data_IF_318386502888
#
_entry.id   IF_318386502888
#
_cell.length_a   1.000
_cell.length_b   1.000
_cell.length_c   1.000
_cell.angle_alpha   90.00
_cell.angle_beta   90.00
_cell.angle_gamma   90.00
#
_symmetry.space_group_name_H-M   'P 1'
#
loop_
_entity.id
_entity.type
_entity.pdbx_description
1 polymer ?
#
# COMPACT_ATOMS: atom_id res chain seq x y z
N UNK A 1 17.78 -36.29 -13.81
CA UNK A 1 17.70 -34.30 -13.71
C UNK A 1 16.38 -34.48 -12.76
N UNK A 2 16.84 -33.52 -12.01
CA UNK A 2 15.70 -33.36 -10.85
C UNK A 2 14.74 -32.89 -11.17
N UNK A 3 13.23 -32.51 -11.38
CA UNK A 3 12.33 -31.89 -11.86
C UNK A 3 12.60 -30.49 -11.53
N UNK A 4 12.50 -29.46 -12.73
CA UNK A 4 12.34 -28.25 -12.63
C UNK A 4 11.28 -27.86 -11.92
N UNK A 5 11.46 -26.79 -10.48
CA UNK A 5 10.60 -26.03 -9.99
C UNK A 5 9.66 -25.42 -11.34
N UNK A 6 8.73 -25.63 -11.24
CA UNK A 6 7.30 -24.56 -12.21
C UNK A 6 7.11 -23.22 -11.63
N UNK A 7 7.30 -23.05 -9.96
CA UNK A 7 7.20 -22.28 -9.47
C UNK A 7 7.79 -21.52 -8.21
N UNK A 8 8.70 -20.16 -8.31
CA UNK A 8 9.32 -19.90 -7.04
C UNK A 8 9.02 -18.34 -6.55
N UNK A 9 8.94 -18.42 -5.28
CA UNK A 9 8.64 -17.59 -4.36
C UNK A 9 9.74 -16.57 -3.91
N UNK A 10 10.25 -15.57 -3.87
CA UNK A 10 11.18 -14.43 -3.02
C UNK A 10 10.30 -13.63 -2.12
N UNK A 11 10.82 -14.05 -0.83
CA UNK A 11 10.06 -13.49 0.31
C UNK A 11 11.24 -12.55 0.65
N UNK A 12 10.95 -11.34 1.09
CA UNK A 12 11.85 -10.15 1.67
C UNK A 12 11.40 -9.82 3.05
N UNK A 13 12.13 -9.63 4.09
CA UNK A 13 11.55 -9.48 5.51
C UNK A 13 12.91 -8.44 5.59
N UNK A 14 12.25 -6.95 5.75
CA UNK A 14 13.41 -5.73 6.20
C UNK A 14 13.86 -6.44 7.55
N UNK A 15 15.24 -5.93 7.57
CA UNK A 15 15.95 -5.93 9.08
C UNK A 15 15.33 -7.58 9.96
N UNK A 16 15.90 -8.30 8.93
CA UNK A 16 15.87 -9.78 9.46
C UNK A 16 17.19 -10.32 9.86
N UNK A 17 17.78 -9.60 10.82
CA UNK A 17 18.96 -10.03 11.60
C UNK A 17 18.94 -11.52 11.96
N UNK A 18 19.92 -12.35 11.48
CA UNK A 18 20.06 -14.06 11.64
C UNK A 18 20.31 -13.72 13.28
N UNK A 19 21.35 -13.02 13.60
CA UNK A 19 21.68 -13.59 15.14
C UNK A 19 20.54 -13.75 16.38
N UNK A 20 19.49 -12.40 15.87
CA UNK A 20 18.06 -12.07 16.43
C UNK A 20 17.07 -13.29 16.16
N UNK A 21 17.35 -14.16 14.78
CA UNK A 21 16.31 -14.96 14.29
C UNK A 21 16.95 -15.95 15.09
N UNK A 22 17.91 -16.39 15.43
CA UNK A 22 18.37 -17.59 15.90
C UNK A 22 18.15 -17.64 17.18
N UNK A 23 18.08 -16.53 18.01
CA UNK A 23 17.65 -16.46 19.41
C UNK A 23 16.60 -16.65 19.86
N UNK A 24 15.50 -16.05 18.90
CA UNK A 24 13.95 -16.31 19.12
C UNK A 24 13.80 -17.73 18.88
N UNK A 25 14.58 -18.45 17.69
CA UNK A 25 14.01 -19.67 17.65
C UNK A 25 15.04 -20.87 18.74
N UNK A 26 15.77 -20.36 19.51
CA UNK A 26 16.29 -20.72 20.38
C UNK A 26 15.41 -20.52 21.79
N UNK A 27 14.77 -19.95 21.96
CA UNK A 27 13.39 -19.16 22.68
C UNK A 27 12.49 -20.31 22.90
N UNK A 28 12.26 -21.06 21.06
CA UNK A 28 10.99 -22.06 21.17
C UNK A 28 9.92 -21.37 20.21
N UNK A 29 9.73 -19.53 20.19
CA UNK A 29 9.50 -19.11 18.67
C UNK A 29 9.91 -19.62 17.37
N UNK A 30 8.72 -18.78 16.50
CA UNK A 30 8.56 -18.89 15.32
C UNK A 30 8.76 -20.72 14.71
N UNK A 31 7.85 -21.22 14.89
CA UNK A 31 8.19 -22.94 14.16
C UNK A 31 7.92 -22.81 12.66
N UNK A 32 7.65 -21.97 12.19
CA UNK A 32 7.55 -22.15 11.02
C UNK A 32 8.93 -21.59 10.44
N UNK A 33 9.28 -20.65 10.91
CA UNK A 33 10.72 -20.58 10.17
C UNK A 33 11.66 -21.94 10.57
N UNK A 34 11.54 -22.29 11.75
CA UNK A 34 12.67 -23.77 11.99
C UNK A 34 12.18 -24.62 11.04
N UNK A 35 10.85 -24.79 10.64
CA UNK A 35 10.63 -26.10 9.69
C UNK A 35 11.08 -25.53 8.06
N UNK A 36 11.37 -24.60 8.04
CA UNK A 36 11.56 -23.57 6.84
C UNK A 36 12.89 -24.32 6.65
N UNK A 37 13.74 -23.91 7.60
CA UNK A 37 15.29 -23.97 7.72
C UNK A 37 15.78 -25.27 7.99
N UNK A 38 15.01 -25.83 8.16
CA UNK A 38 15.29 -28.14 8.20
C UNK A 38 14.88 -27.96 6.73
N UNK A 39 14.12 -27.81 6.00
CA UNK A 39 13.37 -28.20 5.26
C UNK A 39 14.53 -27.79 3.67
N UNK A 40 15.09 -26.87 4.22
CA UNK A 40 16.10 -25.93 2.94
C UNK A 40 17.43 -25.33 3.48
N UNK A 41 17.82 -24.41 2.86
CA UNK A 41 19.72 -23.85 3.33
C UNK A 41 19.33 -22.88 4.48
N UNK A 42 20.07 -22.83 5.21
CA UNK A 42 20.26 -21.75 5.87
C UNK A 42 21.64 -20.60 5.48
N UNK A 43 21.84 -19.71 5.29
CA UNK A 43 23.04 -18.65 4.95
C UNK A 43 23.05 -17.68 6.25
N UNK A 44 23.64 -17.87 7.01
CA UNK A 44 23.33 -16.41 7.92
C UNK A 44 24.53 -15.42 7.59
N UNK A 45 25.35 -15.75 6.69
CA UNK A 45 26.21 -14.32 6.52
C UNK A 45 26.18 -14.08 5.15
N UNK A 46 24.74 -14.31 4.48
CA UNK A 46 24.78 -13.80 3.03
C UNK A 46 24.30 -12.06 3.54
N UNK A 47 25.10 -10.93 3.15
CA UNK A 47 25.42 -9.78 3.37
C UNK A 47 25.97 -9.25 2.40
N UNK A 48 25.57 -7.99 1.80
CA UNK A 48 26.39 -6.99 0.82
C UNK A 48 26.80 -5.90 2.14
N UNK A 49 27.27 -4.90 0.93
CA UNK A 49 27.86 -3.43 1.35
C UNK A 49 27.68 -2.40 0.64
N UNK A 50 27.42 -1.45 1.35
CA UNK A 50 26.78 -1.04 2.34
C UNK A 50 25.18 -2.03 3.18
N UNK A 51 25.57 -2.43 4.13
CA UNK A 51 24.32 -3.00 4.40
C UNK A 51 22.55 -1.49 5.03
N UNK A 52 22.81 -1.04 4.06
CA UNK A 52 21.37 -0.68 4.29
C UNK A 52 20.24 -0.64 3.32
N UNK A 53 19.09 -0.54 3.50
CA UNK A 53 17.76 -0.97 2.60
C UNK A 53 17.88 -1.08 1.34
N UNK A 54 17.87 0.20 1.05
CA UNK A 54 17.72 0.31 -0.46
C UNK A 54 19.11 -0.99 -1.50
N UNK A 55 20.16 -0.13 -1.42
CA UNK A 55 21.41 -1.57 -1.56
C UNK A 55 21.11 -2.54 -1.81
N UNK A 56 20.57 -3.30 -0.73
CA UNK A 56 20.09 -4.10 -0.30
C UNK A 56 19.13 -5.07 -0.70
N UNK A 57 18.04 -4.33 -0.99
CA UNK A 57 17.09 -4.73 -1.81
C UNK A 57 17.31 -4.80 -3.12
N UNK A 58 18.03 -3.88 -3.41
CA UNK A 58 18.34 -4.04 -5.26
C UNK A 58 19.02 -5.46 -5.54
N UNK A 59 20.36 -5.70 -4.38
CA UNK A 59 21.26 -6.54 -4.57
C UNK A 59 19.96 -8.14 -4.71
N UNK A 60 19.36 -8.28 -3.74
CA UNK A 60 18.72 -9.02 -3.56
C UNK A 60 17.93 -9.86 -4.79
N UNK A 61 17.35 -8.36 -5.31
CA UNK A 61 16.42 -8.64 -6.79
C UNK A 61 17.41 -8.98 -8.08
N UNK A 62 18.59 -7.91 -7.94
CA UNK A 62 19.33 -8.39 -9.17
C UNK A 62 20.69 -9.66 -8.99
N UNK A 63 20.38 -9.56 -8.01
CA UNK A 63 21.93 -10.58 -7.84
C UNK A 63 23.21 -10.01 -8.24
N UNK A 64 23.07 -8.92 -8.08
CA UNK A 64 24.37 -7.62 -8.39
C UNK A 64 24.70 -6.91 -7.40
N UNK A 65 26.25 -6.60 -6.93
CA UNK A 65 26.36 -5.55 -6.11
C UNK A 65 26.17 -3.89 -6.35
N UNK A 66 26.51 -3.06 -5.91
CA UNK A 66 25.42 -1.57 -5.43
C UNK A 66 26.68 -1.05 -6.78
N UNK A 67 27.70 -1.08 -6.89
CA UNK A 67 28.71 -0.77 -8.49
C UNK A 67 27.59 -0.97 -9.50
N UNK A 68 27.23 -2.27 -9.60
CA UNK A 68 27.11 -2.91 -10.70
C UNK A 68 25.60 -2.24 -10.72
N UNK A 69 24.51 -3.07 -10.20
CA UNK A 69 23.06 -1.92 -9.86
C UNK A 69 22.67 -0.46 -9.82
N UNK A 70 23.88 0.09 -9.26
CA UNK A 70 23.49 1.78 -9.68
C UNK A 70 23.00 2.40 -7.92
N UNK A 71 22.44 1.08 -6.74
CA UNK A 71 21.76 1.70 -6.10
C UNK A 71 22.97 2.01 -4.77
N UNK A 72 23.24 2.68 -4.23
CA UNK A 72 24.64 3.22 -3.16
C UNK A 72 23.96 3.15 -1.81
N UNK A 73 22.48 3.84 -2.00
CA UNK A 73 22.77 4.13 -0.20
C UNK A 73 21.07 4.66 -0.65
N UNK A 74 20.53 5.26 0.65
CA UNK A 74 19.21 5.97 0.66
C UNK A 74 18.88 7.63 -0.68
N UNK A 75 19.56 7.69 -0.88
CA UNK A 75 19.40 9.04 -1.57
C UNK A 75 20.47 8.67 -2.81
N UNK A 76 19.87 9.09 -3.99
CA UNK A 76 20.88 9.25 -5.35
C UNK A 76 21.36 10.64 -5.67
N UNK A 77 22.31 10.88 -6.12
CA UNK A 77 23.06 11.43 -6.94
C UNK A 77 22.85 11.65 -8.21
N UNK A 78 22.44 12.62 -8.38
CA UNK A 78 21.95 13.14 -10.50
C UNK A 78 23.68 13.12 -10.75
N UNK A 79 23.90 12.65 -11.91
CA UNK A 79 25.36 13.00 -12.51
C UNK A 79 25.41 14.68 -13.09
N UNK A 80 26.16 14.94 -12.96
CA UNK A 80 26.51 16.65 -13.30
C UNK A 80 25.61 17.61 -12.13
N UNK A 81 25.24 17.45 -11.57
CA UNK A 81 24.25 18.32 -10.49
C UNK A 81 25.15 18.39 -8.91
N UNK A 82 24.86 19.78 -7.99
CA UNK A 82 25.83 19.58 -7.01
C UNK A 82 25.51 18.33 -5.80
N UNK A 83 26.53 18.37 -5.14
CA UNK A 83 25.88 16.70 -3.68
C UNK A 83 25.96 17.66 -2.97
N UNK A 84 24.69 18.93 -2.66
CA UNK A 84 23.92 19.03 -1.90
C UNK A 84 22.57 17.86 -1.67
N UNK A 85 22.38 17.53 -0.68
CA UNK A 85 21.23 16.68 0.03
C UNK A 85 19.71 16.91 -1.11
N UNK A 86 19.81 18.52 -1.31
CA UNK A 86 18.44 19.27 -1.59
C UNK A 86 18.38 19.02 -2.81
N UNK A 87 19.37 18.15 -3.93
CA UNK A 87 19.53 17.47 -5.32
C UNK A 87 19.69 16.37 -5.52
N UNK A 88 19.13 16.05 -4.44
CA UNK A 88 19.18 14.11 -4.33
C UNK A 88 17.98 13.86 -4.83
N UNK A 89 17.19 12.71 -5.22
CA UNK A 89 15.91 11.43 -5.04
C UNK A 89 16.52 10.56 -4.59
N UNK A 90 15.03 10.22 -3.77
CA UNK A 90 15.27 9.17 -2.66
C UNK A 90 15.30 7.57 -4.45
N UNK A 91 16.13 6.51 -3.70
CA UNK A 91 17.25 5.58 -4.40
C UNK A 91 15.68 4.69 -4.03
N UNK A 92 14.52 4.72 -4.28
CA UNK A 92 13.88 3.53 -4.19
C UNK A 92 12.83 3.27 -5.62
N UNK A 93 13.33 4.02 -6.37
CA UNK A 93 12.30 4.26 -8.25
C UNK A 93 13.46 2.78 -8.78
N UNK A 94 12.73 2.02 -9.67
CA UNK A 94 13.04 0.98 -10.62
C UNK A 94 13.89 1.56 -11.40
N UNK A 95 13.98 2.97 -12.38
CA UNK A 95 14.38 4.22 -12.70
C UNK A 95 15.96 4.17 -12.73
N UNK A 96 16.36 3.94 -11.62
CA UNK A 96 17.62 4.03 -10.77
C UNK A 96 18.42 2.93 -11.36
N UNK A 97 17.80 1.74 -11.02
CA UNK A 97 18.67 0.45 -11.02
C UNK A 97 19.05 0.25 -12.41
N UNK A 98 20.12 -0.13 -12.92
CA UNK A 98 21.12 -0.38 -13.93
C UNK A 98 21.09 -1.86 -14.27
N UNK A 99 21.11 -2.91 -13.16
CA UNK A 99 21.20 -4.25 -13.57
C UNK A 99 19.51 -4.65 -13.81
N UNK A 100 19.35 -5.74 -14.26
CA UNK A 100 18.17 -6.40 -14.85
C UNK A 100 18.01 -7.33 -13.39
N UNK A 101 16.53 -6.97 -13.21
CA UNK A 101 16.07 -7.73 -12.12
C UNK A 101 15.69 -9.07 -12.06
N UNK A 102 15.16 -9.81 -11.28
CA UNK A 102 14.59 -10.94 -10.97
C UNK A 102 13.69 -11.22 -11.97
N UNK A 103 12.28 -10.18 -11.98
CA UNK A 103 11.29 -10.13 -12.63
C UNK A 103 11.14 -9.80 -14.23
N UNK A 104 11.98 -9.15 -14.56
CA UNK A 104 12.41 -8.50 -15.92
C UNK A 104 12.84 -9.89 -16.37
N UNK A 105 14.50 -10.82 -15.50
CA UNK A 105 14.66 -11.70 -16.22
C UNK A 105 13.11 -12.58 -16.51
N UNK A 106 12.33 -12.64 -15.86
CA UNK A 106 11.36 -13.64 -15.98
C UNK A 106 10.54 -13.42 -17.22
N UNK A 107 9.87 -12.23 -17.04
CA UNK A 107 9.24 -11.45 -18.27
C UNK A 107 9.68 -11.53 -19.80
N UNK A 108 11.26 -11.07 -19.65
CA UNK A 108 11.86 -12.01 -20.84
C UNK A 108 11.93 -13.09 -21.52
N UNK A 109 11.63 -14.06 -20.72
CA UNK A 109 11.31 -15.62 -20.59
C UNK A 109 9.68 -15.91 -20.58
N UNK A 110 8.96 -15.12 -21.39
CA UNK A 110 7.60 -15.14 -21.03
C UNK A 110 6.83 -15.78 -19.98
N UNK A 111 7.76 -15.65 -18.65
CA UNK A 111 6.69 -16.31 -17.52
C UNK A 111 6.30 -15.02 -16.87
N UNK A 112 5.40 -15.46 -15.87
CA UNK A 112 4.30 -14.46 -15.39
C UNK A 112 4.93 -14.51 -13.82
N UNK A 113 5.01 -13.17 -13.25
CA UNK A 113 5.21 -12.63 -12.26
C UNK A 113 4.20 -11.89 -11.87
N UNK A 114 4.30 -11.97 -10.48
CA UNK A 114 3.89 -11.27 -9.27
C UNK A 114 4.13 -10.77 -8.08
N UNK A 115 4.91 -9.28 -8.39
CA UNK A 115 5.22 -8.94 -7.59
C UNK A 115 5.03 -7.89 -6.46
N UNK A 116 5.12 -7.53 -5.46
CA UNK A 116 4.39 -6.81 -4.05
C UNK A 116 4.83 -6.57 -3.28
N UNK A 117 4.73 -5.35 -3.04
CA UNK A 117 5.23 -4.17 -2.25
C UNK A 117 6.98 -4.54 -2.29
N UNK A 118 7.82 -4.92 -3.50
CA UNK A 118 9.24 -5.00 -3.55
C UNK A 118 9.94 -3.57 -4.10
N UNK A 119 10.60 -3.08 -2.72
CA UNK A 119 11.29 -1.89 -2.95
C UNK A 119 11.96 -1.92 -4.57
N UNK A 120 12.35 -0.45 -5.02
CA UNK A 120 12.63 -0.16 -6.47
C UNK A 120 12.06 -0.79 -7.70
N UNK A 121 10.78 -1.74 -7.89
CA UNK A 121 10.36 -2.47 -8.21
C UNK A 121 8.98 -1.46 -9.00
N UNK A 122 9.24 -0.05 -9.05
CA UNK A 122 8.07 0.79 -9.42
C UNK A 122 8.87 1.49 -10.29
N UNK A 123 8.71 2.66 -11.35
CA UNK A 123 7.95 2.10 -12.33
C UNK A 123 7.78 0.90 -12.83
N UNK A 124 7.14 -0.10 -13.55
CA UNK A 124 7.37 -1.37 -13.79
C UNK A 124 7.74 -1.38 -15.19
N UNK A 125 8.53 -1.88 -15.22
CA UNK A 125 8.75 -2.51 -16.76
C UNK A 125 8.56 -3.78 -17.46
N UNK A 126 7.63 -4.59 -16.39
CA UNK A 126 7.24 -5.67 -16.74
C UNK A 126 6.30 -5.48 -17.73
N UNK A 127 5.76 -6.81 -18.83
CA UNK A 127 4.98 -7.02 -19.76
C UNK A 127 3.82 -8.01 -19.56
N UNK A 128 4.16 -8.89 -18.81
CA UNK A 128 3.56 -10.09 -18.34
C UNK A 128 3.75 -10.25 -16.93
N UNK A 129 2.43 -9.89 -16.33
CA UNK A 129 2.47 -10.14 -14.66
C UNK A 129 1.53 -8.76 -13.96
N UNK A 130 1.88 -8.88 -12.80
CA UNK A 130 0.94 -7.51 -12.31
C UNK A 130 1.80 -7.69 -11.29
N UNK A 131 2.33 -6.25 -10.91
CA UNK A 131 3.19 -5.47 -9.99
C UNK A 131 2.38 -4.36 -8.91
N UNK A 132 2.70 -4.79 -7.59
CA UNK A 132 1.65 -3.97 -6.62
C UNK A 132 3.29 -3.12 -6.25
N UNK A 133 3.39 -2.17 -6.25
CA UNK A 133 4.44 -1.24 -5.32
C UNK A 133 4.04 -1.01 -4.13
N UNK A 134 5.18 -1.41 -3.53
CA UNK A 134 5.22 -1.12 -2.36
C UNK A 134 6.02 -0.16 -1.82
N UNK A 135 6.23 1.07 -1.47
CA UNK A 135 7.32 2.11 -1.08
C UNK A 135 7.63 1.39 0.31
N UNK A 136 8.92 0.72 0.26
CA UNK A 136 9.82 0.61 1.62
C UNK A 136 9.64 0.98 2.67
N UNK A 137 9.45 2.51 2.90
CA UNK A 137 9.83 2.81 4.30
C UNK A 137 9.42 4.41 4.67
N UNK A 138 8.21 4.99 4.09
CA UNK A 138 7.92 6.22 4.01
C UNK A 138 6.43 5.38 4.65
N UNK A 139 5.91 5.30 5.74
CA UNK A 139 4.66 5.11 6.31
C UNK A 139 3.43 6.83 5.66
N UNK A 140 4.32 7.36 5.12
CA UNK A 140 3.47 8.73 4.91
C UNK A 140 3.14 8.63 3.59
N UNK A 141 3.16 7.54 2.67
CA UNK A 141 2.84 7.63 1.37
C UNK A 141 2.21 5.82 1.20
N UNK A 142 1.01 5.88 1.37
CA UNK A 142 0.19 5.06 1.44
C UNK A 142 -0.65 4.61 0.15
N UNK A 143 0.29 4.78 -0.88
CA UNK A 143 0.12 4.33 -2.74
C UNK A 143 0.79 3.35 -3.41
N UNK A 144 -0.22 2.46 -3.75
CA UNK A 144 0.30 1.29 -4.28
C UNK A 144 -0.08 1.52 -5.55
N UNK A 145 0.76 1.93 -6.16
CA UNK A 145 0.39 2.11 -8.16
C UNK A 145 0.75 0.15 -8.26
N UNK A 146 -0.26 0.31 -9.39
CA UNK A 146 -0.42 -1.67 -9.74
C UNK A 146 -0.33 -1.42 -11.45
N UNK A 147 0.04 -2.06 -11.42
CA UNK A 147 0.56 -2.76 -13.10
C UNK A 147 -0.15 -4.02 -13.43
N UNK A 148 -0.83 -3.92 -14.40
CA UNK A 148 -1.27 -4.98 -14.51
C UNK A 148 -1.13 -5.58 -16.23
N UNK A 149 -1.46 -6.58 -16.76
CA UNK A 149 -1.29 -7.05 -18.13
C UNK A 149 -1.51 -6.57 -19.18
N UNK A 150 -2.69 -5.63 -18.97
CA UNK A 150 -2.54 -4.72 -20.18
C UNK A 150 -2.49 -3.13 -20.60
N UNK A 151 -0.87 -3.44 -19.52
CA UNK A 151 -0.30 -1.90 -19.21
C UNK A 151 -1.15 -0.67 -18.57
N UNK A 152 -2.25 -1.20 -18.32
CA UNK A 152 -2.92 -0.35 -17.07
C UNK A 152 -2.26 -0.17 -15.83
N UNK A 153 -1.93 1.37 -15.53
CA UNK A 153 -1.67 1.21 -14.15
C UNK A 153 -2.85 2.17 -13.19
N UNK A 154 -3.00 1.41 -12.37
CA UNK A 154 -3.88 1.21 -11.11
C UNK A 154 -3.31 2.04 -10.02
N UNK A 155 -3.98 2.96 -9.96
CA UNK A 155 -3.52 4.48 -8.15
C UNK A 155 -4.32 3.43 -7.13
N UNK A 156 -3.21 2.31 -6.03
CA UNK A 156 -3.94 2.00 -5.26
C UNK A 156 -3.75 2.92 -3.94
N UNK A 157 -4.60 3.52 -2.83
CA UNK A 157 -4.29 4.19 -1.67
C UNK A 157 -5.30 3.27 -0.75
N UNK A 158 -4.63 3.38 0.59
CA UNK A 158 -5.31 3.43 1.97
C UNK A 158 -5.41 4.82 2.67
N UNK A 159 -6.36 4.57 3.59
CA UNK A 159 -6.62 5.76 4.42
C UNK A 159 -7.57 5.15 5.23
N UNK A 160 -7.35 5.87 6.98
CA UNK A 160 -8.17 5.67 7.99
C UNK A 160 -8.71 7.00 8.60
N UNK A 161 -9.88 6.90 8.24
CA UNK A 161 -10.89 7.77 9.02
C UNK A 161 -11.50 7.65 10.34
N UNK A 162 -10.84 8.47 11.09
CA UNK A 162 -11.05 8.51 12.41
C UNK A 162 -11.58 9.48 13.48
N UNK A 163 -12.01 9.17 14.67
CA UNK A 163 -12.17 10.60 15.53
C UNK A 163 -10.74 10.83 16.48
N UNK A 164 -10.34 9.69 16.39
CA UNK A 164 -8.60 9.90 17.00
C UNK A 164 -7.65 9.98 16.02
N UNK A 165 -6.73 11.01 16.52
CA UNK A 165 -5.49 11.40 15.84
C UNK A 165 -4.86 9.60 15.39
N UNK A 166 -4.51 10.00 13.78
CA UNK A 166 -4.17 8.83 13.25
C UNK A 166 -3.27 9.43 12.38
N UNK A 167 -2.03 8.87 12.55
CA UNK A 167 -1.11 9.72 11.54
C UNK A 167 -1.40 8.92 10.15
N UNK A 168 -1.62 10.32 9.17
CA UNK A 168 -2.14 10.19 8.22
C UNK A 168 -3.39 10.13 7.57
N UNK A 169 -3.92 9.49 8.59
CA UNK A 169 -5.88 9.57 8.36
C UNK A 169 -6.38 10.78 8.37
N UNK A 170 -7.79 10.84 7.80
CA UNK A 170 -9.06 11.94 8.19
C UNK A 170 -9.03 12.06 9.17
N UNK A 171 -8.61 12.79 10.21
CA UNK A 171 -9.64 13.21 11.20
C UNK A 171 -10.89 13.85 11.46
N UNK A 172 -11.62 13.27 11.84
CA UNK A 172 -13.03 13.85 12.08
C UNK A 172 -13.66 13.92 13.39
N UNK A 173 -14.78 14.38 13.32
CA UNK A 173 -15.73 14.25 14.64
C UNK A 173 -17.33 13.81 14.40
N UNK A 174 -17.20 13.48 15.08
CA UNK A 174 -19.22 12.96 15.25
C UNK A 174 -19.89 14.32 15.56
N UNK A 175 -20.69 14.73 14.98
CA UNK A 175 -22.00 15.74 15.22
C UNK A 175 -23.21 15.05 15.10
N UNK A 176 -24.23 15.63 16.20
CA UNK A 176 -25.74 15.25 15.51
C UNK A 176 -25.86 15.41 14.15
N UNK A 177 -26.63 14.32 13.75
CA UNK A 177 -27.19 14.43 12.04
C UNK A 177 -28.51 15.49 11.65
N UNK A 178 -27.69 16.59 10.82
CA UNK A 178 -28.33 17.74 11.06
C UNK A 178 -28.89 18.23 8.89
N UNK A 179 -29.90 18.29 8.34
CA UNK A 179 -30.23 18.59 7.48
C UNK A 179 -29.61 17.88 6.53
N UNK A 180 -30.39 16.21 6.70
CA UNK A 180 -30.57 15.15 6.16
C UNK A 180 -31.31 14.89 5.74
N UNK A 181 -31.87 14.18 4.19
CA UNK A 181 -32.72 13.79 4.03
C UNK A 181 -33.03 12.17 3.54
N UNK A 182 -34.50 11.74 3.87
CA UNK A 182 -34.22 10.22 3.65
C UNK A 182 -33.42 9.56 4.54
N UNK A 183 -33.55 9.70 5.52
CA UNK A 183 -32.72 9.13 7.17
C UNK A 183 -33.38 8.01 7.19
N UNK A 184 -32.17 6.77 7.94
CA UNK A 184 -33.10 5.20 7.95
C UNK A 184 -33.70 5.77 9.62
N UNK A 185 -34.88 5.09 9.79
CA UNK A 185 -36.06 5.21 11.23
C UNK A 185 -35.12 4.80 12.02
N UNK A 186 -34.25 5.35 12.72
CA UNK A 186 -33.38 5.49 13.49
C UNK A 186 -33.58 6.85 14.76
N UNK A 187 -33.17 6.25 16.23
CA UNK A 187 -33.11 7.55 17.29
C UNK A 187 -31.42 8.49 17.06
N UNK A 188 -31.46 9.72 17.49
CA UNK A 188 -30.04 10.76 17.65
C UNK A 188 -28.85 9.94 16.14
N UNK A 189 -29.24 9.67 15.22
CA UNK A 189 -28.30 9.98 14.22
C UNK A 189 -26.83 11.00 14.07
N UNK A 190 -25.79 10.68 14.57
CA UNK A 190 -24.48 11.09 14.30
C UNK A 190 -24.01 11.67 12.91
N UNK A 191 -23.44 12.22 12.59
CA UNK A 191 -22.70 12.66 11.36
C UNK A 191 -21.06 13.19 11.46
N UNK A 192 -20.61 12.58 10.62
CA UNK A 192 -18.79 13.38 10.44
C UNK A 192 -19.12 13.59 8.95
N UNK A 193 -18.13 15.22 8.67
CA UNK A 193 -17.85 15.35 7.50
C UNK A 193 -16.99 14.86 6.99
N UNK A 194 -16.55 13.96 6.06
CA UNK A 194 -14.96 13.26 5.83
C UNK A 194 -14.64 14.03 4.18
N UNK A 195 -13.47 14.65 4.47
CA UNK A 195 -12.70 15.74 3.56
C UNK A 195 -11.65 15.15 3.20
N UNK A 196 -11.96 14.06 1.98
CA UNK A 196 -11.15 13.34 1.38
C UNK A 196 -10.34 13.72 0.54
N UNK A 197 -8.97 14.22 0.92
CA UNK A 197 -7.68 14.26 0.20
C UNK A 197 -6.86 13.54 -0.34
N UNK A 198 -6.51 12.90 -1.37
CA UNK A 198 -5.91 11.77 -1.97
C UNK A 198 -4.71 12.77 -2.76
N UNK A 199 -3.29 12.12 -1.65
CA UNK A 199 -2.40 12.40 -2.07
C UNK A 199 -1.48 11.48 -2.85
N UNK A 200 -1.01 12.18 -3.99
CA UNK A 200 -0.64 12.01 -5.34
C UNK A 200 0.48 10.77 -5.65
N UNK A 201 0.28 10.34 -6.61
CA UNK A 201 1.49 9.43 -6.83
C UNK A 201 2.30 9.65 -8.24
N UNK A 202 1.41 9.63 -8.87
CA UNK A 202 1.11 10.27 -10.63
C UNK A 202 0.69 11.54 -10.89
N UNK A 203 -0.47 11.35 -10.86
CA UNK A 203 -1.52 12.88 -10.91
C UNK A 203 -2.66 13.14 -10.14
N UNK A 204 -2.73 14.47 -9.73
CA UNK A 204 -3.03 15.37 -8.59
C UNK A 204 -4.69 14.71 -8.64
N UNK A 205 -5.50 14.09 -7.74
CA UNK A 205 -6.94 14.21 -8.03
C UNK A 205 -7.86 15.38 -6.98
N UNK A 206 -8.89 16.18 -7.46
CA UNK A 206 -9.34 17.06 -6.55
C UNK A 206 -10.05 16.36 -5.21
N UNK A 207 -9.82 16.87 -4.29
CA UNK A 207 -9.94 16.91 -2.77
C UNK A 207 -12.30 16.77 -2.80
N UNK A 208 -12.52 15.62 -2.43
CA UNK A 208 -13.77 15.69 -2.15
C UNK A 208 -14.34 15.56 -0.80
N UNK A 209 -15.65 16.19 -0.56
CA UNK A 209 -15.84 15.87 0.52
C UNK A 209 -17.45 15.02 0.69
N UNK A 210 -17.28 14.26 1.79
CA UNK A 210 -18.02 12.70 1.76
C UNK A 210 -19.15 13.02 3.33
N UNK A 211 -20.18 12.57 3.61
CA UNK A 211 -20.57 12.68 5.02
C UNK A 211 -20.86 10.96 5.17
N UNK A 212 -20.38 10.96 6.72
CA UNK A 212 -20.64 9.54 7.36
C UNK A 212 -21.80 9.82 8.25
N UNK A 213 -22.59 9.24 8.09
CA UNK A 213 -23.38 8.92 8.81
C UNK A 213 -23.76 7.75 9.72
N UNK A 214 -23.68 7.88 11.58
CA UNK A 214 -23.82 6.56 12.01
C UNK A 214 -25.06 6.50 13.00
N UNK A 215 -25.32 5.56 13.15
CA UNK A 215 -27.08 5.88 13.99
C UNK A 215 -27.34 4.13 14.60
N UNK A 216 -27.77 3.63 15.53
CA UNK A 216 -28.12 2.76 15.82
C UNK A 216 -29.39 1.91 15.30
N UNK A 217 -29.60 0.66 15.21
CA UNK A 217 -30.82 0.03 14.93
C UNK A 217 -30.89 -0.99 15.21
N UNK A 218 -30.50 -1.14 16.52
CA UNK A 218 -31.62 -2.05 17.16
C UNK A 218 -30.78 -1.30 18.96
N UNK A 219 -31.15 -2.25 20.06
CA UNK A 219 -30.95 -1.76 21.25
C UNK A 219 -29.70 -1.87 21.95
N UNK A 220 -28.42 -1.85 21.17
CA UNK A 220 -26.79 -2.05 21.66
C UNK A 220 -25.91 -1.25 21.37
N UNK A 221 -26.63 0.08 21.12
CA UNK A 221 -25.88 1.17 20.70
C UNK A 221 -25.32 1.46 19.25
N UNK A 222 -24.73 2.10 18.66
CA UNK A 222 -24.27 2.78 17.59
C UNK A 222 -23.20 1.37 16.91
N UNK A 223 -24.25 0.97 15.70
CA UNK A 223 -23.74 -0.32 15.07
C UNK A 223 -23.74 -0.38 13.54
N UNK A 224 -23.90 0.93 13.00
CA UNK A 224 -24.07 0.95 11.91
C UNK A 224 -23.49 2.51 10.92
N UNK A 225 -22.83 2.54 10.15
CA UNK A 225 -22.84 3.60 9.29
C UNK A 225 -23.05 3.58 7.84
N UNK A 226 -23.37 4.66 7.34
CA UNK A 226 -23.23 4.83 5.55
C UNK A 226 -22.21 5.89 5.33
N UNK A 227 -21.51 6.06 4.20
CA UNK A 227 -20.65 7.06 3.80
C UNK A 227 -21.50 7.69 2.42
N UNK A 228 -22.15 8.54 2.23
CA UNK A 228 -22.67 9.49 1.63
C UNK A 228 -21.93 10.73 0.55
N UNK A 229 -22.10 11.04 -0.71
CA UNK A 229 -21.67 12.03 -1.66
C UNK A 229 -22.24 13.17 -1.01
N UNK A 230 -23.88 13.40 -0.32
CA UNK A 230 -23.94 14.23 0.26
C UNK A 230 -25.01 13.71 1.19
N UNK A 231 -25.78 14.83 2.12
CA UNK A 231 -26.58 14.54 2.63
C UNK A 231 -27.72 14.26 2.59
N UNK A 232 -28.12 12.60 2.13
CA UNK A 232 -29.31 11.67 1.47
C UNK A 232 -28.99 10.74 1.38
N UNK A 233 -29.73 10.09 2.35
CA UNK A 233 -29.02 8.60 2.89
C UNK A 233 -29.64 7.91 1.53
N UNK A 234 -30.08 8.30 0.93
CA UNK A 234 -30.81 7.75 -0.04
C UNK A 234 -29.50 7.84 -0.83
N UNK A 235 -29.41 8.15 -1.23
CA UNK A 235 -27.32 8.29 -2.13
C UNK A 235 -26.32 7.69 -1.58
N UNK A 236 -26.53 6.77 -0.73
CA UNK A 236 -25.58 6.42 0.39
C UNK A 236 -24.67 5.30 -0.69
N UNK A 237 -23.10 5.43 -0.90
CA UNK A 237 -22.61 4.54 -1.85
C UNK A 237 -22.61 2.85 -0.96
N UNK A 238 -22.72 3.27 0.27
CA UNK A 238 -23.01 1.36 0.24
C UNK A 238 -23.33 2.23 2.08
N UNK A 239 -23.78 0.55 3.08
CA UNK A 239 -24.25 1.25 4.63
C UNK A 239 -23.49 -0.58 5.02
N UNK A 240 -22.62 -0.57 6.34
CA UNK A 240 -22.08 -1.19 6.67
C UNK A 240 -22.16 -1.38 7.76
N UNK A 241 -22.11 -2.83 8.93
CA UNK A 241 -21.77 -2.69 10.34
C UNK A 241 -20.67 -2.61 10.65
N UNK A 242 -20.11 -2.84 12.20
CA UNK A 242 -18.94 -3.59 12.71
C UNK A 242 -18.55 -4.34 12.28
N UNK A 243 -17.29 -4.41 11.76
CA UNK A 243 -16.19 -5.63 11.45
C UNK A 243 -16.76 -6.10 9.23
N UNK A 244 -17.44 -5.52 8.80
CA UNK A 244 -17.77 -5.33 7.98
C UNK A 244 -17.13 -4.64 6.81
N UNK A 245 -16.70 -5.39 5.28
CA UNK A 245 -16.22 -4.91 4.72
C UNK A 245 -17.41 -3.98 3.26
N UNK A 246 -17.21 -2.69 2.72
CA UNK A 246 -18.46 -2.46 2.21
C UNK A 246 -18.37 -3.31 0.89
N UNK A 247 -19.19 -3.24 -0.22
CA UNK A 247 -18.84 -3.97 -1.60
C UNK A 247 -18.25 -2.59 -2.37
N UNK A 248 -17.33 -3.43 -3.60
CA UNK A 248 -16.87 -2.19 -4.46
C UNK A 248 -17.42 -1.02 -4.74
N UNK A 249 -17.24 -0.14 -4.95
CA UNK A 249 -17.93 0.87 -4.77
C UNK A 249 -17.40 1.83 -6.00
N UNK A 250 -18.10 1.82 -7.28
CA UNK A 250 -17.50 2.80 -8.48
C UNK A 250 -17.50 4.07 -8.46
N UNK A 251 -16.63 5.10 -8.52
CA UNK A 251 -16.99 6.58 -8.55
C UNK A 251 -16.04 7.24 -9.07
N UNK A 252 -16.59 8.66 -9.46
CA UNK A 252 -15.63 9.34 -10.74
C UNK A 252 -14.94 10.65 -9.97
N UNK A 253 -13.88 10.70 -9.92
CA UNK A 253 -12.42 11.56 -9.61
C UNK A 253 -12.18 12.25 -10.88
N UNK A 254 -12.01 13.25 -10.19
CA UNK A 254 -11.71 15.01 -11.36
C UNK A 254 -10.12 15.15 -11.32
N UNK A 255 -9.38 14.63 -12.10
CA UNK A 255 -7.41 15.13 -12.00
C UNK A 255 -7.34 16.40 -12.34
N UNK A 256 -6.66 17.00 -11.20
CA UNK A 256 -6.49 18.59 -11.10
C UNK A 256 -5.97 18.97 -12.02
N UNK A 257 -4.90 17.81 -12.73
CA UNK A 257 -4.04 18.69 -14.26
C UNK A 257 -4.68 19.36 -15.02
N UNK A 258 -5.91 18.56 -15.60
CA UNK A 258 -6.68 18.76 -16.92
C UNK A 258 -8.02 18.88 -16.59
N UNK A 259 -8.71 18.86 -15.31
CA UNK A 259 -10.20 18.45 -15.08
C UNK A 259 -11.01 17.12 -15.72
N UNK A 260 -10.24 16.28 -16.08
CA UNK A 260 -10.61 15.34 -16.47
C UNK A 260 -11.19 13.94 -15.30
N UNK A 261 -12.35 13.71 -16.03
CA UNK A 261 -12.85 12.85 -15.10
C UNK A 261 -12.31 11.00 -14.91
N UNK A 262 -11.77 10.58 -13.73
CA UNK A 262 -11.28 9.11 -14.02
C UNK A 262 -11.98 8.30 -13.44
N UNK A 263 -12.35 7.33 -13.97
CA UNK A 263 -13.11 5.98 -12.75
C UNK A 263 -12.25 5.20 -11.66
N UNK A 264 -12.49 5.46 -10.52
CA UNK A 264 -12.00 4.94 -9.44
C UNK A 264 -13.22 3.96 -8.36
N UNK A 265 -12.61 3.17 -7.88
CA UNK A 265 -13.14 1.99 -7.00
C UNK A 265 -12.28 1.89 -5.57
N UNK A 266 -13.28 2.38 -4.61
CA UNK A 266 -12.57 1.86 -3.52
C UNK A 266 -13.84 0.86 -2.23
N UNK A 267 -13.60 0.34 -1.29
CA UNK A 267 -13.92 -0.38 -0.64
C UNK A 267 -13.59 0.28 1.31
N UNK A 268 -14.66 0.74 1.89
CA UNK A 268 -14.29 0.96 2.96
C UNK A 268 -14.85 -0.58 3.92
N UNK A 269 -14.46 -0.45 5.22
CA UNK A 269 -14.38 -1.43 6.13
C UNK A 269 -14.84 -0.38 7.62
N UNK A 270 -15.57 -1.04 8.25
CA UNK A 270 -15.90 -0.67 9.94
C UNK A 270 -14.95 -1.40 10.69
N UNK A 271 -13.82 -0.43 11.19
CA UNK A 271 -12.81 -1.02 12.57
C UNK A 271 -13.31 -0.95 13.70
N UNK A 272 -14.04 0.09 14.00
CA UNK A 272 -14.03 0.53 15.58
C UNK A 272 -15.77 1.45 15.61
N UNK A 273 -16.56 1.36 16.31
CA UNK A 273 -17.40 2.15 16.59
C UNK A 273 -17.54 1.98 18.23
N UNK A 274 -17.77 3.00 18.65
CA UNK A 274 -17.95 3.25 20.49
C UNK A 274 -19.03 4.23 20.50
N UNK A 275 -19.87 3.87 21.98
CA UNK A 275 -20.61 5.01 22.35
C UNK A 275 -19.91 6.06 22.57
N UNK A 276 -18.82 6.62 23.07
CA UNK A 276 -17.55 7.24 23.73
C UNK A 276 -17.50 8.41 23.08
#
# INVERSE_FOLDING_TARGET
MADKAKRAALIGYDCLIPKRLEAMLAQGGLEHFRAFMNEGSFIPEGYNLPTVTPPSWATICTGAYPRTHGVEDYYYYHEGRSLDYKETTQAFGSDIVTAETIWDAWDKNGKKCIVVNYPMSWPSRMKNGVMIMGQGLSPAETRWPLHGNEHKEFLASESVISTEFYPMGVQGTFDDAKGWKNLPECDEPLEMVVNMAFKECVEPVEGQTWYCLAWESGDDGYDRIALCPEKDYSKAFFTIRLGEWSEPVQHDFTIKADGRTEKGVFRCKLMQLSDD
#
